data_IF_575406935897
#
_entry.id   IF_575406935897
#
_cell.length_a   1.000
_cell.length_b   1.000
_cell.length_c   1.000
_cell.angle_alpha   90.00
_cell.angle_beta   90.00
_cell.angle_gamma   90.00
#
_symmetry.space_group_name_H-M   'P 1'
#
loop_
_entity.id
_entity.type
_entity.pdbx_description
1 polymer ?
#
# COMPACT_ATOMS: atom_id res chain seq x y z
N UNK A 1 -7.11 28.25 -11.37
CA UNK A 1 -6.88 26.83 -12.07
C UNK A 1 -6.32 25.77 -10.78
N UNK A 2 -6.61 24.90 -10.90
CA UNK A 2 -6.52 23.74 -9.67
C UNK A 2 -4.99 22.86 -10.21
N UNK A 3 -4.21 23.87 -9.99
CA UNK A 3 -2.44 22.99 -10.15
C UNK A 3 -2.32 21.66 -9.12
N UNK A 4 -2.54 20.45 -9.44
CA UNK A 4 -2.83 19.11 -8.29
C UNK A 4 -0.67 19.39 -8.47
N UNK A 5 -0.83 19.40 -7.03
CA UNK A 5 0.67 19.19 -6.39
C UNK A 5 0.93 18.13 -7.17
N UNK A 6 2.54 18.07 -7.25
CA UNK A 6 3.67 17.16 -7.55
C UNK A 6 3.26 16.03 -7.01
N UNK A 7 3.46 14.71 -7.55
CA UNK A 7 3.21 13.50 -6.62
C UNK A 7 4.98 13.04 -6.17
N UNK A 8 5.21 13.16 -5.09
CA UNK A 8 6.51 13.00 -4.78
C UNK A 8 6.96 10.94 -5.03
N UNK A 9 8.05 10.75 -5.13
CA UNK A 9 8.99 9.54 -5.04
C UNK A 9 9.12 9.24 -4.00
N UNK A 10 8.64 7.99 -3.31
CA UNK A 10 9.20 7.67 -2.05
C UNK A 10 10.37 6.47 -2.94
N UNK A 11 11.53 6.61 -2.13
CA UNK A 11 13.08 5.57 -2.59
C UNK A 11 12.48 4.65 -1.25
N UNK A 12 13.20 3.34 -1.70
CA UNK A 12 13.23 2.47 -0.71
C UNK A 12 13.42 2.51 0.64
N UNK A 13 14.25 3.32 1.68
CA UNK A 13 14.44 3.47 2.66
C UNK A 13 13.23 4.18 3.24
N UNK A 14 12.30 5.14 2.43
CA UNK A 14 11.47 6.18 2.79
C UNK A 14 10.05 5.12 3.19
N UNK A 15 9.99 4.42 2.16
CA UNK A 15 8.91 3.07 2.14
C UNK A 15 9.23 1.76 3.02
N UNK A 16 10.17 1.96 3.48
CA UNK A 16 10.48 0.84 4.68
C UNK A 16 9.92 1.42 6.02
N UNK A 17 10.48 2.76 5.81
CA UNK A 17 9.93 3.54 7.33
C UNK A 17 8.09 4.13 7.22
N UNK A 18 7.95 4.50 5.83
CA UNK A 18 6.12 4.45 5.85
C UNK A 18 5.17 3.16 6.28
N UNK A 19 5.96 2.03 5.58
CA UNK A 19 5.03 0.75 5.58
C UNK A 19 5.46 -0.11 6.72
N UNK A 20 6.62 0.20 7.32
CA UNK A 20 7.42 -0.90 8.25
C UNK A 20 7.57 -2.17 7.93
N UNK A 21 7.36 -2.11 6.32
CA UNK A 21 8.14 -3.20 6.09
C UNK A 21 9.79 -3.51 5.40
N UNK A 22 9.86 -5.07 5.53
CA UNK A 22 11.27 -5.28 5.10
C UNK A 22 11.24 -5.30 3.27
N UNK A 23 12.70 -5.24 3.09
CA UNK A 23 12.92 -4.86 1.56
C UNK A 23 12.06 -6.41 0.77
N UNK A 24 12.55 -7.52 1.60
CA UNK A 24 12.12 -8.78 0.93
C UNK A 24 10.65 -8.94 1.36
N UNK A 25 9.54 -8.73 1.67
CA UNK A 25 8.76 -8.80 2.33
C UNK A 25 7.54 -7.92 1.38
N UNK A 26 8.12 -6.55 0.88
CA UNK A 26 7.99 -5.65 -0.23
C UNK A 26 8.04 -6.24 -1.48
N UNK A 27 9.11 -7.29 -2.29
CA UNK A 27 9.05 -7.50 -2.93
C UNK A 27 8.61 -8.91 -3.16
N UNK A 28 8.17 -9.76 -1.98
CA UNK A 28 7.13 -10.88 -2.15
C UNK A 28 6.07 -10.45 -2.29
N UNK A 29 5.37 -9.21 -1.63
CA UNK A 29 3.75 -8.57 -2.06
C UNK A 29 3.54 -8.17 -3.49
N UNK A 30 4.82 -7.70 -4.44
CA UNK A 30 5.30 -7.27 -5.13
C UNK A 30 4.35 -7.98 -6.75
N UNK A 31 5.62 -9.41 -6.02
CA UNK A 31 5.67 -10.74 -6.55
C UNK A 31 3.75 -11.13 -6.81
N UNK A 32 3.27 -11.11 -5.32
CA UNK A 32 1.75 -11.75 -5.10
C UNK A 32 1.16 -10.58 -5.55
N UNK A 33 1.35 -9.53 -6.00
CA UNK A 33 0.13 -8.78 -6.31
C UNK A 33 -0.72 -7.62 -5.04
N UNK A 34 0.12 -8.05 -3.93
CA UNK A 34 -0.48 -7.76 -2.95
C UNK A 34 0.26 -6.09 -2.30
N UNK A 35 1.34 -5.40 -2.97
CA UNK A 35 2.05 -4.49 -2.85
C UNK A 35 1.97 -3.92 -3.90
N UNK A 36 2.34 -2.48 -4.03
CA UNK A 36 2.35 -1.93 -5.45
C UNK A 36 3.58 -2.00 -6.18
N UNK A 37 3.96 -1.98 -7.21
CA UNK A 37 5.05 -1.98 -8.02
C UNK A 37 5.77 -0.63 -7.89
N UNK A 38 6.97 -0.83 -8.10
CA UNK A 38 7.90 0.19 -8.03
C UNK A 38 8.11 0.85 -9.26
N UNK A 39 8.16 1.80 -9.87
CA UNK A 39 8.62 2.67 -10.69
C UNK A 39 10.35 2.37 -10.60
N UNK A 40 10.57 2.94 -12.07
CA UNK A 40 12.69 3.41 -12.41
C UNK A 40 12.08 4.50 -12.44
N UNK A 41 12.72 6.02 -12.04
CA UNK A 41 12.52 7.09 -12.56
C UNK A 41 14.19 7.39 -13.49
N UNK A 42 14.96 6.82 -13.18
CA UNK A 42 15.94 7.02 -13.81
C UNK A 42 16.68 5.33 -13.48
N UNK A 43 18.10 5.21 -14.71
CA UNK A 43 18.20 3.92 -14.48
C UNK A 43 18.91 3.50 -13.01
N UNK A 44 18.60 1.80 -12.93
CA UNK A 44 19.35 1.77 -11.45
C UNK A 44 18.83 2.29 -10.30
N UNK A 45 17.37 3.51 -10.14
CA UNK A 45 16.91 3.82 -9.23
C UNK A 45 15.69 3.57 -9.28
N UNK A 46 15.07 2.65 -7.68
CA UNK A 46 13.91 2.68 -7.54
C UNK A 46 12.54 3.52 -6.98
N UNK A 47 11.69 3.67 -7.44
CA UNK A 47 10.99 4.61 -5.96
C UNK A 47 9.25 3.78 -6.53
N UNK A 48 8.72 4.82 -5.57
CA UNK A 48 7.05 4.43 -5.45
C UNK A 48 6.51 5.81 -5.26
N UNK A 49 5.28 6.14 -6.38
CA UNK A 49 4.72 7.31 -5.90
C UNK A 49 4.39 7.44 -4.71
N UNK A 50 3.78 8.71 -3.72
CA UNK A 50 3.48 8.76 -2.49
C UNK A 50 1.68 8.39 -3.05
N UNK A 51 1.26 8.64 -3.43
CA UNK A 51 -0.05 8.44 -3.43
C UNK A 51 -0.37 7.38 -4.04
N UNK A 52 0.10 6.49 -4.16
CA UNK A 52 0.17 5.00 -4.72
C UNK A 52 0.34 4.09 -2.98
N UNK A 53 1.43 5.02 -2.44
CA UNK A 53 1.32 4.33 -1.22
C UNK A 53 0.19 4.17 -0.71
N UNK A 54 -0.23 5.44 -0.47
CA UNK A 54 -1.15 5.98 -0.02
C UNK A 54 -2.73 5.40 0.32
N UNK A 55 -2.62 5.57 -1.21
CA UNK A 55 -3.80 4.63 -1.56
C UNK A 55 -4.09 3.07 -0.83
N UNK A 56 -2.91 2.20 -1.49
CA UNK A 56 -2.72 1.26 -0.78
C UNK A 56 -3.09 0.83 1.06
N UNK A 57 -2.36 1.71 1.60
CA UNK A 57 -2.73 2.27 3.16
C UNK A 57 -3.94 2.03 3.33
N UNK A 58 -4.92 2.45 2.31
CA UNK A 58 -6.50 2.89 2.55
C UNK A 58 -7.13 1.64 2.18
N UNK A 59 -6.72 0.93 1.03
CA UNK A 59 -6.98 -0.44 1.13
C UNK A 59 -6.95 -1.33 1.92
N UNK A 60 -5.98 -1.32 2.64
CA UNK A 60 -5.66 -2.36 3.76
C UNK A 60 -7.04 -1.78 5.08
N UNK A 61 -6.65 -0.68 5.10
CA UNK A 61 -7.41 0.05 6.19
C UNK A 61 -9.13 -0.22 5.95
N UNK A 62 -9.30 -0.27 4.78
CA UNK A 62 -10.52 -0.76 4.35
C UNK A 62 -10.77 -2.40 4.28
N UNK A 63 -10.45 -3.16 3.83
CA UNK A 63 -10.01 -4.84 4.32
C UNK A 63 -9.46 -5.01 5.70
N UNK A 64 -9.74 -3.83 6.44
CA UNK A 64 -9.50 -4.49 7.92
C UNK A 64 -10.65 -4.37 8.45
N UNK A 65 -11.62 -3.38 8.05
CA UNK A 65 -12.82 -2.80 8.78
C UNK A 65 -13.92 -3.62 7.74
N UNK A 66 -13.50 -4.42 6.76
CA UNK A 66 -14.26 -5.59 6.03
C UNK A 66 -14.19 -6.80 6.70
N UNK A 67 -13.45 -6.75 7.19
CA UNK A 67 -13.04 -8.72 7.94
C UNK A 67 -13.45 -8.34 9.57
N UNK A 68 -13.84 -7.11 9.70
CA UNK A 68 -14.60 -6.76 11.32
C UNK A 68 -15.99 -6.74 11.00
N UNK A 69 -16.69 -6.29 10.16
CA UNK A 69 -18.08 -6.51 9.18
C UNK A 69 -18.29 -7.41 9.02
N UNK A 70 -17.95 -8.53 8.30
CA UNK A 70 -18.08 -10.02 8.23
C UNK A 70 -18.10 -11.03 9.70
N UNK A 71 -17.73 -10.79 10.15
CA UNK A 71 -17.13 -11.41 11.34
C UNK A 71 -18.84 -11.02 12.36
N UNK A 72 -19.11 -9.93 12.68
CA UNK A 72 -20.14 -9.62 13.47
C UNK A 72 -21.21 -10.07 12.87
N UNK A 73 -21.32 -10.29 11.14
CA UNK A 73 -22.56 -10.73 10.47
C UNK A 73 -22.62 -12.26 10.92
N UNK A 74 -21.82 -12.08 10.41
CA UNK A 74 -21.43 -13.85 10.95
C UNK A 74 -22.04 -14.50 12.26
N UNK A 75 -21.57 -13.75 13.45
CA UNK A 75 -21.83 -14.31 14.59
C UNK A 75 -23.39 -13.58 15.16
N UNK A 76 -24.04 -12.52 13.92
CA UNK A 76 -25.86 -12.42 13.90
C UNK A 76 -26.51 -13.59 13.84
N UNK A 77 -25.67 -14.28 12.89
CA UNK A 77 -26.60 -15.36 11.58
C UNK A 77 -26.80 -16.71 12.56
N UNK A 78 -26.05 -16.98 13.89
CA UNK A 78 -25.70 -18.09 14.33
C UNK A 78 -26.74 -17.90 15.85
N UNK A 79 -27.27 -16.99 15.77
CA UNK A 79 -28.31 -16.73 17.03
C UNK A 79 -29.88 -16.98 16.56
#
# INVERSE_FOLDING_TARGET
>A
MSTKPLDRILREPEVKRVTGLSRTTRWRGVKAGTFPAPVEPTPGTIGWFESVIARWQAELRAKAELSERNTEHQLAIEK
#
